data_IF_514721712748
#
_entry.id   IF_514721712748
#
_cell.length_a   1.000
_cell.length_b   1.000
_cell.length_c   1.000
_cell.angle_alpha   90.00
_cell.angle_beta   90.00
_cell.angle_gamma   90.00
#
_symmetry.space_group_name_H-M   'P 1'
#
loop_
_entity.id
_entity.type
_entity.pdbx_description
1 polymer ?
#
# COMPACT_ATOMS: atom_id res chain seq x y z
N UNK A 1 -19.75 3.34 -5.28
CA UNK A 1 -19.87 4.27 -5.94
C UNK A 1 -20.86 3.63 -7.23
N UNK A 2 -20.63 2.43 -8.05
CA UNK A 2 -20.78 1.73 -9.17
C UNK A 2 -22.79 1.32 -8.74
N UNK A 3 -22.63 0.77 -7.51
CA UNK A 3 -24.06 0.89 -7.20
C UNK A 3 -24.79 1.68 -6.95
N UNK A 4 -24.45 2.62 -6.14
CA UNK A 4 -25.61 4.23 -6.85
C UNK A 4 -25.57 4.83 -8.03
N UNK A 5 -24.87 4.77 -8.82
CA UNK A 5 -25.10 4.68 -10.26
C UNK A 5 -26.16 3.77 -10.82
N UNK A 6 -25.59 2.48 -10.68
CA UNK A 6 -27.00 1.83 -11.08
C UNK A 6 -28.33 1.76 -10.21
N UNK A 7 -28.22 2.58 -9.19
CA UNK A 7 -29.88 2.88 -8.35
C UNK A 7 -29.96 3.87 -8.81
N UNK A 8 -29.76 5.18 -9.20
CA UNK A 8 -30.08 6.88 -9.58
C UNK A 8 -30.00 6.63 -11.02
N UNK A 9 -29.69 5.61 -12.40
CA UNK A 9 -29.87 6.08 -13.57
C UNK A 9 -31.09 5.83 -13.93
N UNK A 10 -32.18 5.25 -12.63
CA UNK A 10 -33.49 5.46 -13.22
C UNK A 10 -34.46 6.37 -12.67
N UNK A 11 -33.88 7.26 -12.45
CA UNK A 11 -34.14 8.68 -11.87
C UNK A 11 -33.94 9.81 -12.65
N UNK A 12 -34.88 10.70 -12.91
CA UNK A 12 -34.59 12.34 -13.16
C UNK A 12 -33.50 13.04 -12.94
N UNK A 13 -32.95 12.78 -11.85
CA UNK A 13 -31.39 12.88 -11.34
C UNK A 13 -30.71 12.60 -12.03
N UNK A 14 -30.57 11.90 -12.79
CA UNK A 14 -29.35 10.95 -13.10
C UNK A 14 -29.29 12.19 -14.79
N UNK A 15 -27.80 12.81 -14.64
CA UNK A 15 -27.04 13.48 -15.75
C UNK A 15 -27.22 13.24 -17.11
N UNK A 16 -27.75 11.95 -17.18
CA UNK A 16 -28.18 11.17 -18.83
C UNK A 16 -29.49 10.88 -18.95
N UNK A 17 -30.15 11.54 -18.05
CA UNK A 17 -31.70 10.11 -18.06
C UNK A 17 -32.52 11.43 -19.08
N UNK A 18 -33.05 9.68 -20.12
CA UNK A 18 -33.54 8.75 -19.54
C UNK A 18 -32.54 7.78 -20.15
N UNK A 19 -31.30 8.21 -20.85
CA UNK A 19 -30.11 7.41 -21.70
C UNK A 19 -29.29 6.79 -19.92
N UNK A 20 -28.95 5.31 -20.39
CA UNK A 20 -27.87 4.69 -19.22
C UNK A 20 -26.82 5.55 -20.12
N UNK A 21 -25.58 5.74 -19.17
CA UNK A 21 -23.97 5.74 -19.35
C UNK A 21 -23.36 5.10 -20.24
N UNK A 22 -22.93 5.37 -21.08
CA UNK A 22 -22.35 4.80 -22.42
C UNK A 22 -21.40 4.03 -21.74
N UNK A 23 -21.25 2.78 -22.50
CA UNK A 23 -19.96 1.79 -22.16
C UNK A 23 -18.99 2.47 -21.96
N UNK A 24 -18.65 2.81 -23.11
CA UNK A 24 -16.91 3.93 -23.20
C UNK A 24 -16.81 4.61 -21.83
N UNK A 25 -17.74 5.70 -21.93
CA UNK A 25 -17.86 6.35 -20.31
C UNK A 25 -17.99 5.48 -18.74
N UNK A 26 -18.41 4.59 -18.77
CA UNK A 26 -18.15 3.11 -17.86
C UNK A 26 -17.25 2.61 -17.86
N UNK A 27 -16.12 2.43 -18.79
CA UNK A 27 -15.14 1.73 -19.03
C UNK A 27 -13.75 3.12 -18.56
N UNK A 28 -14.18 4.65 -18.80
CA UNK A 28 -13.20 5.49 -18.49
C UNK A 28 -13.55 5.64 -17.23
N UNK A 29 -14.31 5.06 -15.92
CA UNK A 29 -14.76 5.28 -14.52
C UNK A 29 -15.51 6.66 -14.29
N UNK A 30 -16.04 6.82 -15.47
CA UNK A 30 -17.02 8.25 -15.02
C UNK A 30 -18.41 8.18 -14.09
N UNK A 31 -18.57 7.16 -13.75
CA UNK A 31 -19.31 6.22 -13.17
C UNK A 31 -19.56 7.04 -11.53
N UNK A 32 -18.52 7.16 -10.77
CA UNK A 32 -17.85 7.78 -9.45
C UNK A 32 -18.46 9.17 -9.51
N UNK A 33 -18.10 10.38 -10.96
CA UNK A 33 -18.73 11.68 -10.90
C UNK A 33 -19.88 11.55 -11.02
N UNK A 34 -20.51 10.96 -12.13
CA UNK A 34 -21.92 11.07 -12.63
C UNK A 34 -22.93 10.51 -11.48
N UNK A 35 -22.67 9.66 -10.14
CA UNK A 35 -23.03 9.54 -9.40
C UNK A 35 -23.33 10.76 -8.00
N UNK A 36 -21.89 11.08 -7.93
CA UNK A 36 -21.79 12.05 -7.44
C UNK A 36 -22.61 13.34 -7.50
N UNK A 37 -22.96 14.01 -9.46
CA UNK A 37 -23.66 14.61 -9.93
C UNK A 37 -25.20 14.25 -9.32
N UNK A 38 -25.40 13.02 -9.56
CA UNK A 38 -26.72 12.78 -9.26
C UNK A 38 -27.35 13.27 -7.82
N UNK A 39 -26.09 12.61 -6.64
CA UNK A 39 -26.53 12.79 -5.53
C UNK A 39 -26.63 14.42 -4.97
N UNK A 40 -25.38 14.94 -5.32
CA UNK A 40 -25.19 16.47 -4.68
C UNK A 40 -24.83 17.44 -5.86
N UNK A 41 -25.48 17.43 -7.07
CA UNK A 41 -25.73 18.45 -7.79
C UNK A 41 -24.16 18.41 -8.49
N UNK A 42 -23.63 19.49 -8.66
CA UNK A 42 -22.50 20.56 -9.39
C UNK A 42 -21.78 20.47 -8.22
N UNK A 43 -21.64 20.79 -7.02
CA UNK A 43 -21.09 20.57 -5.80
C UNK A 43 -20.43 18.90 -5.72
N UNK A 44 -21.18 18.27 -5.91
CA UNK A 44 -20.66 16.76 -6.31
C UNK A 44 -19.68 16.63 -7.01
N UNK A 45 -19.73 17.22 -8.20
CA UNK A 45 -18.65 17.34 -9.50
C UNK A 45 -17.50 17.83 -9.07
N UNK A 46 -16.91 18.79 -8.48
CA UNK A 46 -16.04 19.82 -7.61
C UNK A 46 -15.42 18.88 -6.65
N UNK A 47 -16.16 18.05 -5.70
CA UNK A 47 -15.62 17.64 -5.01
C UNK A 47 -14.96 15.85 -5.02
N UNK A 48 -15.49 15.70 -6.16
CA UNK A 48 -15.02 14.38 -6.68
C UNK A 48 -13.61 14.62 -7.42
N UNK A 49 -13.48 16.15 -7.89
CA UNK A 49 -12.67 16.11 -8.78
C UNK A 49 -11.36 16.70 -8.00
N UNK A 50 -11.55 17.09 -6.72
CA UNK A 50 -11.00 17.53 -5.72
C UNK A 50 -9.99 16.07 -5.12
N UNK A 51 -11.32 15.32 -4.80
CA UNK A 51 -10.84 13.89 -4.12
C UNK A 51 -9.73 13.23 -5.22
N UNK A 52 -10.73 12.56 -6.86
CA UNK A 52 -9.60 12.50 -7.37
C UNK A 52 -8.30 12.79 -7.12
N UNK A 53 -7.91 14.34 -7.67
CA UNK A 53 -6.60 15.00 -7.54
C UNK A 53 -5.91 14.48 -6.09
N UNK A 54 -6.54 14.79 -5.32
CA UNK A 54 -5.75 14.97 -4.38
C UNK A 54 -5.24 13.40 -3.65
N UNK A 55 -6.18 12.49 -3.83
CA UNK A 55 -5.72 10.81 -4.19
C UNK A 55 -4.65 10.48 -5.03
N UNK A 56 -4.79 11.16 -5.93
CA UNK A 56 -3.58 10.50 -7.10
C UNK A 56 -2.27 11.15 -6.82
N UNK A 57 -2.60 12.47 -6.32
CA UNK A 57 -0.90 13.36 -6.20
C UNK A 57 -0.38 12.91 -4.95
N UNK A 58 -1.39 12.26 -3.93
CA UNK A 58 -0.89 11.52 -2.79
C UNK A 58 -0.05 10.07 -2.77
N UNK A 59 -0.39 9.45 -3.88
CA UNK A 59 -0.16 8.33 -4.18
C UNK A 59 1.09 8.20 -5.59
N UNK A 60 1.06 9.43 -5.75
CA UNK A 60 2.32 9.70 -7.12
C UNK A 60 3.26 10.46 -6.12
N UNK A 61 3.13 11.38 -5.27
CA UNK A 61 4.56 11.91 -4.44
C UNK A 61 4.68 10.14 -3.79
N UNK A 62 4.18 9.55 -3.23
CA UNK A 62 4.55 8.11 -2.15
C UNK A 62 5.60 7.34 -3.39
N UNK A 63 4.81 7.24 -4.43
CA UNK A 63 5.66 6.36 -6.14
C UNK A 63 7.06 7.12 -5.88
N UNK A 64 7.24 8.22 -6.43
CA UNK A 64 8.12 8.86 -6.52
C UNK A 64 9.36 8.99 -5.96
N UNK A 65 8.88 9.24 -4.33
CA UNK A 65 9.90 8.96 -3.50
C UNK A 65 10.71 7.45 -3.22
N UNK A 66 9.56 6.39 -3.33
CA UNK A 66 9.85 4.94 -3.20
C UNK A 66 10.98 4.49 -4.45
N UNK A 67 10.24 5.26 -5.62
CA UNK A 67 11.21 4.71 -7.06
C UNK A 67 13.01 5.29 -6.69
N UNK A 68 12.82 6.49 -6.11
CA UNK A 68 13.68 7.43 -6.03
C UNK A 68 14.82 6.74 -4.96
N UNK A 69 14.62 6.89 -3.84
CA UNK A 69 15.20 6.11 -3.03
C UNK A 69 15.91 4.21 -3.38
N UNK A 70 15.04 3.56 -3.97
CA UNK A 70 15.49 1.88 -4.47
C UNK A 70 16.79 2.35 -5.29
N UNK A 71 16.42 3.91 -6.65
CA UNK A 71 17.71 4.21 -7.27
C UNK A 71 19.11 5.14 -7.07
N UNK A 72 18.65 5.39 -5.60
CA UNK A 72 19.88 5.63 -4.69
C UNK A 72 20.54 5.05 -4.35
N UNK A 73 19.52 4.43 -3.68
CA UNK A 73 20.12 3.41 -2.20
C UNK A 73 20.81 2.15 -2.96
N UNK A 74 19.35 1.41 -3.74
CA UNK A 74 19.43 -0.16 -3.90
C UNK A 74 20.22 -0.11 -5.15
N UNK A 75 20.37 0.79 -5.98
CA UNK A 75 21.46 0.93 -7.61
C UNK A 75 22.39 1.41 -6.81
N UNK A 76 22.13 2.51 -6.93
CA UNK A 76 23.74 4.04 -7.14
C UNK A 76 24.43 3.48 -6.16
N UNK A 77 24.59 3.43 -4.90
CA UNK A 77 25.41 3.40 -3.55
C UNK A 77 25.62 2.01 -3.95
N UNK A 78 24.91 0.93 -3.81
CA UNK A 78 25.43 -0.31 -3.63
C UNK A 78 26.11 -0.77 -4.92
N UNK A 79 25.70 -0.36 -5.64
CA UNK A 79 26.69 -1.07 -6.91
C UNK A 79 27.40 -0.46 -7.53
N UNK A 80 27.19 1.48 -7.56
CA UNK A 80 28.32 2.61 -8.36
C UNK A 80 29.18 3.16 -7.71
N UNK A 81 28.84 3.25 -6.49
CA UNK A 81 29.46 4.42 -5.68
C UNK A 81 29.03 4.15 -4.50
N UNK A 82 29.85 2.90 -3.45
CA UNK A 82 29.50 2.61 -1.88
C UNK A 82 29.74 3.78 -1.53
N UNK A 83 30.72 4.48 -1.72
CA UNK A 83 31.92 5.68 -0.76
C UNK A 83 30.81 7.21 -1.66
N UNK A 84 29.67 7.29 -1.98
CA UNK A 84 29.13 8.27 -2.67
C UNK A 84 29.01 9.33 -1.18
N UNK A 85 29.11 10.39 -1.36
CA UNK A 85 28.51 11.24 -0.39
C UNK A 85 26.93 11.54 -0.58
N UNK A 86 26.64 12.63 0.46
CA UNK A 86 25.55 13.08 0.52
C UNK A 86 24.99 13.74 -0.34
N UNK A 87 25.64 15.26 -1.08
CA UNK A 87 25.70 16.00 -2.30
C UNK A 87 25.37 14.89 -3.68
N UNK A 88 26.32 13.78 -4.09
CA UNK A 88 25.69 13.17 -4.71
C UNK A 88 24.74 11.95 -4.87
N UNK A 89 24.24 11.48 -3.50
CA UNK A 89 23.06 10.95 -3.22
C UNK A 89 21.81 11.39 -3.67
N UNK A 90 21.60 13.22 -3.30
CA UNK A 90 20.85 13.87 -3.58
C UNK A 90 20.18 13.98 -5.04
N UNK A 91 21.48 14.11 -6.04
CA UNK A 91 21.63 14.70 -7.06
C UNK A 91 21.04 13.60 -8.07
N UNK A 92 21.20 12.26 -7.64
CA UNK A 92 21.20 11.05 -8.20
C UNK A 92 19.46 11.10 -7.35
N UNK A 93 18.85 11.03 -6.26
CA UNK A 93 17.41 11.22 -6.37
C UNK A 93 16.73 11.48 -6.74
N UNK A 94 17.33 13.37 -7.02
CA UNK A 94 16.32 14.38 -8.10
C UNK A 94 16.63 13.98 -8.91
N UNK A 95 17.49 13.25 -9.96
CA UNK A 95 17.30 12.58 -12.03
C UNK A 95 16.40 11.57 -11.49
N UNK A 96 16.45 10.76 -10.69
CA UNK A 96 15.70 9.20 -10.83
C UNK A 96 14.41 9.75 -10.64
N UNK A 97 13.81 10.50 -9.38
CA UNK A 97 12.53 11.02 -9.54
C UNK A 97 12.15 11.91 -11.30
N UNK A 98 12.96 12.56 -11.75
CA UNK A 98 12.33 12.91 -12.92
C UNK A 98 12.52 12.07 -13.83
N UNK A 99 13.31 11.20 -14.31
CA UNK A 99 13.35 10.62 -15.22
C UNK A 99 12.17 9.37 -14.93
N UNK A 100 11.82 8.92 -14.08
CA UNK A 100 10.39 8.08 -13.18
C UNK A 100 9.18 8.67 -13.89
N UNK A 101 9.13 10.62 -13.50
CA UNK A 101 8.12 10.87 -13.75
C UNK A 101 7.74 11.22 -15.42
N UNK A 102 8.61 10.89 -15.64
CA UNK A 102 8.77 11.43 -17.35
C UNK A 102 8.38 9.99 -18.34
N UNK A 103 9.01 8.54 -17.57
CA UNK A 103 8.47 7.10 -18.04
C UNK A 103 7.20 7.40 -17.64
N UNK A 104 6.77 7.43 -16.53
CA UNK A 104 5.27 7.46 -16.01
C UNK A 104 4.08 8.14 -17.06
N UNK A 105 4.46 9.38 -17.03
CA UNK A 105 3.76 10.42 -17.95
C UNK A 105 4.07 9.95 -19.28
N UNK A 106 5.05 9.20 -19.71
CA UNK A 106 4.78 8.65 -21.04
C UNK A 106 4.29 7.27 -21.26
N UNK A 107 4.42 6.63 -20.61
CA UNK A 107 3.61 5.49 -20.28
C UNK A 107 2.24 5.03 -20.08
N UNK A 108 1.97 6.21 -19.10
CA UNK A 108 0.00 6.50 -18.75
C UNK A 108 -0.68 7.23 -20.26
N UNK A 109 0.33 8.23 -20.96
CA UNK A 109 0.26 9.15 -22.29
C UNK A 109 -0.12 7.33 -23.58
N UNK A 110 0.63 6.45 -23.77
CA UNK A 110 0.38 5.46 -23.99
C UNK A 110 -0.30 4.63 -24.33
N UNK A 111 -1.03 4.14 -22.86
CA UNK A 111 -2.59 3.32 -22.65
C UNK A 111 -3.23 4.10 -22.64
N UNK A 112 -3.46 5.69 -22.68
CA UNK A 112 -4.87 6.48 -22.81
C UNK A 112 -5.25 6.21 -24.34
N UNK A 113 -4.14 6.30 -25.16
CA UNK A 113 -3.88 6.30 -26.84
C UNK A 113 -4.39 4.57 -27.20
N UNK A 114 -3.86 3.85 -26.86
CA UNK A 114 -4.45 2.32 -27.31
C UNK A 114 -5.49 2.02 -26.60
N UNK A 115 -6.25 2.75 -26.03
CA UNK A 115 -7.37 2.27 -25.50
C UNK A 115 -7.49 1.65 -24.68
N UNK A 116 -6.91 1.64 -23.83
CA UNK A 116 -6.88 0.77 -22.08
C UNK A 116 -7.84 1.08 -21.11
N UNK A 117 -8.63 0.16 -20.71
CA UNK A 117 -10.08 0.68 -19.56
C UNK A 117 -9.27 0.24 -18.71
N UNK A 118 -9.57 1.09 -17.55
CA UNK A 118 -9.79 1.41 -16.14
C UNK A 118 -9.29 -0.24 -15.52
N UNK A 119 -11.00 -0.47 -16.09
CA UNK A 119 -10.78 -2.26 -15.75
C UNK A 119 -9.75 -3.29 -16.06
N UNK A 120 -9.25 -2.99 -17.71
CA UNK A 120 -8.25 -3.35 -17.83
C UNK A 120 -6.93 -3.21 -16.95
N UNK A 121 -6.95 -2.05 -17.11
CA UNK A 121 -5.39 -1.66 -16.17
C UNK A 121 -5.05 -2.54 -14.72
N UNK A 122 -6.72 -2.48 -13.68
CA UNK A 122 -6.66 -3.57 -12.47
C UNK A 122 -6.74 -4.80 -13.12
N UNK A 123 -7.18 -5.35 -13.34
CA UNK A 123 -6.85 -6.75 -13.54
C UNK A 123 -5.81 -7.05 -14.45
N UNK A 124 -4.82 -6.43 -14.90
CA UNK A 124 -3.31 -6.57 -16.23
C UNK A 124 -2.48 -6.53 -14.20
N UNK A 125 -2.60 -5.50 -13.78
CA UNK A 125 -1.50 -5.31 -12.75
C UNK A 125 -1.70 -6.72 -11.72
N UNK A 126 -2.79 -7.33 -11.36
CA UNK A 126 -2.34 -8.53 -11.01
C UNK A 126 -1.82 -9.87 -11.78
N UNK A 127 -2.30 -9.75 -12.81
CA UNK A 127 -1.38 -10.72 -13.96
C UNK A 127 -0.10 -10.34 -13.79
N UNK A 128 0.28 -9.34 -14.03
CA UNK A 128 2.05 -8.61 -13.98
C UNK A 128 2.79 -9.04 -12.30
N UNK A 129 2.38 -8.60 -11.30
CA UNK A 129 3.14 -8.45 -10.28
C UNK A 129 2.29 -9.17 -9.56
N UNK A 130 0.97 -9.97 -9.11
CA UNK A 130 1.00 -10.76 -7.97
C UNK A 130 2.01 -12.29 -7.33
N UNK A 131 2.36 -12.28 -8.57
CA UNK A 131 3.75 -13.42 -8.55
C UNK A 131 4.81 -13.08 -7.41
N UNK A 132 4.99 -11.59 -7.58
CA UNK A 132 5.40 -11.29 -6.02
C UNK A 132 5.34 -10.95 -4.92
N UNK A 133 4.20 -11.21 -4.50
CA UNK A 133 3.55 -10.66 -3.14
C UNK A 133 4.06 -12.01 -2.05
N UNK A 134 3.70 -12.91 -2.52
CA UNK A 134 3.84 -14.23 -1.88
C UNK A 134 5.08 -14.29 -1.43
N UNK A 135 6.20 -14.24 -2.16
CA UNK A 135 8.07 -14.53 -1.87
C UNK A 135 8.49 -13.40 -0.97
N UNK A 136 7.65 -12.08 -1.22
CA UNK A 136 8.01 -10.99 -0.45
C UNK A 136 7.08 -10.48 1.09
N UNK A 137 6.33 -11.42 1.29
CA UNK A 137 5.27 -11.57 2.16
C UNK A 137 6.26 -13.09 3.17
N UNK A 138 6.47 -13.95 2.91
CA UNK A 138 7.37 -14.68 3.21
C UNK A 138 8.71 -14.38 3.47
N UNK A 139 9.74 -13.17 2.91
CA UNK A 139 10.56 -13.06 3.16
C UNK A 139 10.72 -12.37 4.68
N UNK A 140 9.48 -11.69 4.74
CA UNK A 140 9.40 -11.10 6.25
C UNK A 140 8.98 -12.18 7.48
N UNK A 141 8.31 -12.38 6.82
CA UNK A 141 7.17 -13.96 7.94
C UNK A 141 7.91 -15.20 8.13
N UNK A 142 8.41 -15.95 7.45
CA UNK A 142 9.15 -17.21 7.46
C UNK A 142 10.78 -17.28 7.26
N UNK A 143 11.40 -17.89 8.32
CA UNK A 143 12.57 -17.74 8.56
C UNK A 143 13.12 -18.51 7.90
N UNK A 144 13.00 -19.78 7.26
CA UNK A 144 13.34 -20.60 6.38
C UNK A 144 13.38 -20.69 5.10
N UNK A 145 12.72 -19.38 4.20
CA UNK A 145 13.23 -19.41 2.61
C UNK A 145 13.97 -19.04 1.99
N UNK A 146 14.68 -19.73 1.39
CA UNK A 146 16.13 -19.75 0.43
C UNK A 146 15.92 -18.71 -0.12
N UNK A 147 16.96 -17.98 -0.76
CA UNK A 147 17.05 -16.83 -1.78
C UNK A 147 16.67 -17.08 -2.43
N UNK A 148 16.77 -18.13 -3.21
CA UNK A 148 16.51 -19.37 -4.89
C UNK A 148 14.94 -19.01 -4.83
N UNK A 149 14.27 -19.38 -3.85
CA UNK A 149 12.97 -18.91 -3.80
C UNK A 149 12.48 -17.54 -3.62
N UNK A 150 13.20 -16.89 -3.14
CA UNK A 150 12.84 -15.07 -3.09
C UNK A 150 12.92 -14.48 -4.39
N UNK A 151 14.19 -14.98 -4.79
CA UNK A 151 14.79 -14.33 -6.16
C UNK A 151 13.54 -15.05 -7.58
N UNK A 152 13.57 -16.54 -7.79
CA UNK A 152 13.24 -17.12 -8.75
C UNK A 152 11.44 -17.24 -8.90
N UNK A 153 11.18 -17.32 -7.67
CA UNK A 153 9.80 -17.64 -7.93
C UNK A 153 8.62 -16.20 -8.37
N UNK A 154 9.18 -15.43 -8.25
CA UNK A 154 8.41 -13.99 -9.15
C UNK A 154 8.70 -14.07 -10.48
N UNK A 155 9.76 -14.38 -10.74
CA UNK A 155 10.46 -14.45 -12.03
C UNK A 155 9.67 -15.64 -12.99
N UNK A 156 10.01 -16.65 -12.65
CA UNK A 156 8.85 -18.43 -12.66
C UNK A 156 7.55 -17.80 -13.08
N UNK A 157 6.97 -16.89 -11.87
CA UNK A 157 5.19 -16.95 -11.45
C UNK A 157 5.02 -16.01 -12.83
N UNK A 158 6.07 -14.72 -13.00
CA UNK A 158 5.50 -14.07 -14.17
C UNK A 158 5.72 -14.33 -15.28
N UNK A 159 6.55 -15.17 -15.39
CA UNK A 159 6.51 -15.61 -17.15
C UNK A 159 5.25 -16.60 -17.00
N UNK A 160 5.16 -17.18 -16.13
CA UNK A 160 3.82 -18.43 -16.17
C UNK A 160 2.71 -17.67 -16.09
N UNK A 161 2.39 -16.34 -15.27
CA UNK A 161 1.60 -15.68 -15.62
C UNK A 161 0.98 -15.12 -17.56
N UNK A 162 2.15 -14.51 -17.50
CA UNK A 162 2.12 -14.07 -18.93
C UNK A 162 1.46 -14.96 -19.96
N UNK A 163 1.82 -16.04 -19.72
CA UNK A 163 1.78 -17.34 -21.01
C UNK A 163 0.85 -18.20 -20.82
N UNK A 164 0.05 -17.63 -19.22
CA UNK A 164 -1.66 -18.20 -19.08
C UNK A 164 -2.50 -16.87 -19.85
N UNK A 165 -2.47 -16.11 -19.72
CA UNK A 165 -2.91 -14.63 -20.44
C UNK A 165 -2.97 -14.41 -21.63
N UNK A 166 -1.66 -14.84 -22.18
CA UNK A 166 -1.72 -14.69 -23.70
C UNK A 166 -2.23 -15.81 -24.28
N UNK A 167 -1.79 -17.19 -23.91
CA UNK A 167 -1.80 -18.56 -24.31
C UNK A 167 -3.92 -18.26 -24.32
N UNK A 168 -4.23 -18.61 -23.22
CA UNK A 168 -6.11 -18.65 -23.19
C UNK A 168 -6.67 -17.22 -24.34
N UNK A 169 -6.24 -16.12 -24.30
CA UNK A 169 -6.39 -15.34 -25.15
C UNK A 169 -6.48 -15.90 -26.55
N UNK A 170 -5.29 -16.90 -26.90
CA UNK A 170 -5.37 -17.00 -28.39
C UNK A 170 -6.33 -18.07 -28.54
N UNK A 171 -5.94 -19.40 -27.77
CA UNK A 171 -6.64 -20.44 -27.57
C UNK A 171 -8.13 -19.64 -27.84
N UNK A 172 -8.86 -19.18 -26.83
CA UNK A 172 -10.50 -18.84 -27.10
C UNK A 172 -10.90 -17.70 -28.03
N UNK A 173 -9.73 -17.00 -28.54
CA UNK A 173 -10.65 -15.56 -29.77
C UNK A 173 -9.62 -15.72 -31.03
N UNK A 174 -8.31 -16.29 -31.08
CA UNK A 174 -7.67 -16.68 -32.28
C UNK A 174 -6.94 -15.23 -32.61
N UNK A 175 -7.01 -14.24 -32.05
CA UNK A 175 -6.24 -12.95 -31.98
C UNK A 175 -5.79 -12.24 -30.77
N UNK A 176 -4.83 -11.44 -30.89
CA UNK A 176 -4.14 -10.66 -29.40
C UNK A 176 -4.81 -9.41 -29.65
N UNK A 177 -6.44 -9.07 -29.12
CA UNK A 177 -6.58 -7.48 -29.54
C UNK A 177 -6.63 -7.39 -27.95
N UNK A 178 -7.20 -6.02 -28.38
CA UNK A 178 -7.27 -4.96 -26.30
C UNK A 178 -8.45 -5.49 -25.73
N UNK A 179 -9.34 -6.29 -26.69
CA UNK A 179 -10.66 -6.02 -25.86
C UNK A 179 -10.80 -7.56 -26.01
N UNK A 180 -10.26 -8.81 -26.54
CA UNK A 180 -9.82 -10.39 -25.79
C UNK A 180 -8.77 -10.46 -25.16
N UNK A 181 -7.90 -9.62 -25.04
CA UNK A 181 -6.90 -9.68 -23.24
C UNK A 181 -7.27 -9.08 -22.20
N UNK A 182 -8.51 -8.64 -22.76
CA UNK A 182 -9.25 -7.36 -21.84
C UNK A 182 -10.50 -8.40 -21.19
N UNK A 183 -10.44 -9.34 -21.83
CA UNK A 183 -11.85 -10.49 -21.24
C UNK A 183 -11.45 -11.09 -20.05
N UNK A 184 -12.55 -11.28 -18.89
CA UNK A 184 -12.16 -11.95 -18.07
C UNK A 184 -11.36 -13.04 -17.71
N UNK A 185 -12.10 -13.92 -18.62
CA UNK A 185 -11.39 -15.19 -18.73
C UNK A 185 -9.78 -15.38 -18.96
N UNK A 186 -8.99 -14.80 -19.95
CA UNK A 186 -8.19 -14.63 -19.92
C UNK A 186 -7.49 -14.14 -18.52
N UNK A 187 -7.71 -12.83 -18.10
CA UNK A 187 -7.33 -11.70 -16.98
C UNK A 187 -7.37 -13.15 -15.89
N UNK A 188 -8.52 -13.66 -16.00
CA UNK A 188 -8.70 -14.48 -14.49
C UNK A 188 -7.46 -15.91 -14.31
N UNK A 189 -7.48 -16.43 -15.72
CA UNK A 189 -6.38 -17.19 -15.91
C UNK A 189 -5.30 -17.10 -15.93
N UNK A 190 -4.46 -15.88 -16.11
CA UNK A 190 -3.35 -15.08 -15.81
C UNK A 190 -3.22 -14.56 -14.10
N UNK A 191 -4.44 -13.93 -13.95
CA UNK A 191 -4.21 -13.57 -12.27
C UNK A 191 -4.11 -15.06 -11.18
N UNK A 192 -5.35 -15.96 -11.22
CA UNK A 192 -4.62 -17.33 -10.75
C UNK A 192 -3.27 -18.18 -10.53
N UNK A 193 -2.95 -18.27 -12.01
CA UNK A 193 -0.99 -18.52 -12.06
C UNK A 193 -0.18 -17.61 -11.43
N UNK A 194 -0.67 -16.13 -11.61
CA UNK A 194 -0.11 -15.47 -10.81
C UNK A 194 0.33 -15.57 -9.45
N UNK A 195 -0.98 -15.94 -8.79
CA UNK A 195 -1.04 -15.74 -7.39
C UNK A 195 -0.53 -17.20 -6.75
N UNK A 196 -1.23 -18.42 -7.72
CA UNK A 196 -0.93 -19.78 -7.29
C UNK A 196 0.50 -20.39 -7.87
N UNK A 197 0.88 -19.63 -8.52
CA UNK A 197 2.89 -20.13 -9.00
C UNK A 197 3.55 -19.92 -7.81
N UNK A 198 3.86 -18.95 -7.09
CA UNK A 198 4.97 -18.96 -6.07
C UNK A 198 4.39 -20.17 -5.00
N UNK A 199 2.95 -20.62 -4.40
CA UNK A 199 2.51 -21.35 -3.57
C UNK A 199 3.29 -22.99 -3.81
N UNK A 200 3.78 -23.23 -5.32
CA UNK A 200 4.72 -24.09 -5.98
C UNK A 200 6.26 -24.54 -6.00
N UNK A 201 6.09 -23.35 -6.20
CA UNK A 201 7.89 -22.44 -6.41
C UNK A 201 8.50 -22.29 -5.21
N UNK A 202 7.89 -22.20 -4.32
CA UNK A 202 8.69 -21.50 -3.29
C UNK A 202 8.74 -22.68 -2.11
N UNK A 203 8.13 -23.60 -1.71
CA UNK A 203 8.71 -24.91 -1.47
C UNK A 203 9.58 -25.74 -1.79
N UNK A 204 9.30 -25.83 -3.99
CA UNK A 204 10.51 -26.46 -4.38
C UNK A 204 11.41 -25.78 -4.34
N UNK A 205 12.21 -24.56 -4.12
CA UNK A 205 13.11 -23.91 -4.48
C UNK A 205 13.84 -24.27 -3.20
N UNK A 206 13.21 -24.32 -2.06
CA UNK A 206 13.54 -23.91 -0.41
C UNK A 206 13.82 -25.64 -0.19
N UNK A 207 12.87 -26.58 -0.06
CA UNK A 207 13.31 -27.62 0.21
C UNK A 207 14.29 -28.99 -1.13
N UNK A 208 14.14 -28.61 -1.86
CA UNK A 208 14.77 -29.27 -2.49
C UNK A 208 16.30 -29.10 -2.89
N UNK A 209 17.24 -30.09 -3.10
CA UNK A 209 18.62 -29.83 -3.05
C UNK A 209 18.92 -28.76 -4.45
N UNK A 210 19.86 -27.68 -4.31
CA UNK A 210 20.85 -27.75 -3.26
C UNK A 210 20.70 -26.43 -2.66
N UNK A 211 19.50 -25.86 -2.77
CA UNK A 211 19.36 -24.57 -1.90
C UNK A 211 19.04 -24.41 -0.42
N UNK A 212 18.43 -25.57 -0.09
CA UNK A 212 17.91 -26.03 1.11
C UNK A 212 17.07 -24.79 2.21
N UNK A 213 16.60 -24.64 3.33
CA UNK A 213 16.04 -23.66 4.34
C UNK A 213 17.21 -22.84 4.33
N UNK A 214 17.10 -22.06 4.75
CA UNK A 214 17.73 -20.76 5.24
C UNK A 214 17.26 -20.19 6.37
N UNK A 215 18.21 -20.52 8.02
CA UNK A 215 17.37 -19.57 9.03
C UNK A 215 18.38 -18.33 8.79
N UNK A 216 17.39 -17.56 8.54
CA UNK A 216 17.88 -16.37 8.66
C UNK A 216 17.57 -15.57 10.30
N UNK A 217 18.38 -14.67 10.39
CA UNK A 217 18.17 -14.34 12.18
C UNK A 217 17.50 -13.47 12.25
N UNK A 218 17.24 -12.26 10.90
CA UNK A 218 16.72 -10.87 11.00
C UNK A 218 17.59 -9.75 11.67
N UNK A 219 19.08 -10.47 12.31
CA UNK A 219 19.96 -9.26 12.90
C UNK A 219 20.73 -8.62 11.89
N UNK A 220 20.94 -8.76 10.79
CA UNK A 220 20.56 -7.67 9.49
C UNK A 220 19.77 -6.69 9.78
N UNK A 221 18.20 -7.09 9.73
CA UNK A 221 17.46 -6.22 9.61
C UNK A 221 17.48 -5.42 10.99
N UNK A 222 17.84 -5.79 12.11
CA UNK A 222 18.02 -4.73 13.15
C UNK A 222 18.92 -3.66 13.24
N UNK A 223 19.87 -4.06 12.28
CA UNK A 223 21.54 -3.41 12.12
C UNK A 223 21.29 -2.91 10.69
N UNK A 224 19.94 -2.49 10.38
CA UNK A 224 20.17 -1.26 9.03
C UNK A 224 20.14 -0.09 10.01
N UNK A 225 21.42 0.83 9.37
CA UNK A 225 21.29 2.10 10.15
C UNK A 225 19.99 2.90 9.30
N UNK A 226 19.10 3.68 10.07
CA UNK A 226 18.68 4.59 9.62
C UNK A 226 19.99 5.59 9.15
N UNK A 227 19.88 5.73 7.70
CA UNK A 227 20.59 6.49 7.62
C UNK A 227 21.36 7.69 8.03
N UNK A 228 22.78 8.53 8.17
CA UNK A 228 22.46 9.64 8.68
C UNK A 228 22.54 10.39 7.66
N UNK A 229 21.74 10.99 7.02
CA UNK A 229 20.48 11.76 7.01
C UNK A 229 20.80 13.20 6.86
N UNK A 230 21.67 13.57 8.10
CA UNK A 230 22.66 14.95 8.88
C UNK A 230 23.69 15.63 7.75
N UNK A 231 24.36 15.10 6.42
CA UNK A 231 24.65 14.63 4.97
C UNK A 231 23.95 15.65 3.89
N UNK A 232 23.02 15.14 4.06
CA UNK A 232 21.82 15.84 3.35
C UNK A 232 21.26 17.26 3.75
N UNK A 233 20.67 17.14 4.47
CA UNK A 233 20.45 18.46 5.32
C UNK A 233 20.93 19.62 4.92
N UNK A 234 22.53 19.74 4.85
CA UNK A 234 23.46 20.97 4.99
C UNK A 234 23.36 20.96 3.40
N UNK A 235 22.99 20.52 2.99
CA UNK A 235 23.29 21.01 1.42
C UNK A 235 21.60 21.54 0.38
N UNK A 236 20.77 21.52 1.91
CA UNK A 236 19.54 21.73 0.77
C UNK A 236 18.24 22.87 1.19
N UNK A 237 18.78 23.56 2.21
CA UNK A 237 17.78 24.69 2.59
C UNK A 237 16.68 23.81 3.02
N UNK A 238 16.12 22.72 3.20
CA UNK A 238 15.35 22.05 3.52
C UNK A 238 14.50 21.48 5.02
N UNK A 239 13.81 22.27 5.50
CA UNK A 239 13.72 22.48 7.10
C UNK A 239 13.72 20.20 7.39
N UNK A 240 14.31 20.31 8.48
CA UNK A 240 14.65 19.21 8.81
C UNK A 240 13.32 18.08 9.63
N UNK A 241 11.89 18.45 9.14
CA UNK A 241 11.11 18.18 9.78
C UNK A 241 10.15 17.02 9.04
N UNK A 242 10.80 16.33 8.17
CA UNK A 242 10.05 15.56 7.48
C UNK A 242 11.00 13.89 7.25
N UNK A 243 11.89 13.88 8.11
CA UNK A 243 12.34 12.74 8.59
C UNK A 243 12.19 12.00 9.77
N UNK A 244 10.54 10.80 9.80
CA UNK A 244 10.64 10.39 11.04
C UNK A 244 11.91 9.33 11.41
N UNK A 245 12.17 9.42 12.53
CA UNK A 245 13.35 8.38 13.30
C UNK A 245 14.51 9.20 13.99
N UNK A 246 14.31 10.25 14.71
CA UNK A 246 15.69 10.64 15.22
C UNK A 246 15.97 10.30 16.49
N UNK A 247 16.75 8.95 16.50
CA UNK A 247 17.56 8.38 17.53
C UNK A 247 18.12 6.99 17.20
N UNK A 248 19.57 6.98 17.02
CA UNK A 248 20.45 5.59 16.82
C UNK A 248 19.83 5.16 18.81
N UNK A 249 18.88 4.80 18.72
CA UNK A 249 18.66 3.51 20.15
C UNK A 249 18.86 2.40 19.33
N UNK A 250 20.47 1.64 19.64
CA UNK A 250 20.58 0.02 19.17
C UNK A 250 19.56 -0.45 19.78
N UNK A 251 18.43 -1.42 19.30
CA UNK A 251 17.38 -2.51 19.40
C UNK A 251 18.00 -3.31 20.15
N UNK A 252 18.80 -3.48 21.39
CA UNK A 252 19.10 -4.08 22.42
C UNK A 252 18.35 -4.47 23.32
N UNK A 253 17.30 -3.71 23.66
CA UNK A 253 16.73 -4.04 24.83
C UNK A 253 15.93 -5.21 24.99
N UNK A 254 16.09 -6.47 25.51
CA UNK A 254 15.57 -7.57 25.52
C UNK A 254 14.02 -7.92 25.28
N UNK A 255 13.07 -6.50 26.62
CA UNK A 255 12.15 -5.98 26.51
C UNK A 255 11.21 -5.87 25.05
N UNK A 256 11.83 -4.74 24.46
CA UNK A 256 11.38 -4.72 23.25
C UNK A 256 11.32 -5.34 22.35
N UNK A 257 12.57 -5.95 22.33
CA UNK A 257 12.56 -7.37 21.50
C UNK A 257 11.29 -8.37 21.43
N UNK A 258 10.88 -8.50 22.92
CA UNK A 258 10.03 -9.20 23.11
C UNK A 258 8.50 -9.02 22.93
N UNK A 259 8.09 -7.57 23.14
CA UNK A 259 7.04 -7.34 22.54
C UNK A 259 7.12 -7.46 21.41
N UNK A 260 7.97 -6.78 20.15
CA UNK A 260 8.09 -6.84 18.94
C UNK A 260 7.61 -8.58 18.65
N UNK A 261 8.33 -9.50 19.22
CA UNK A 261 8.30 -10.88 18.70
C UNK A 261 6.54 -11.25 18.92
N UNK A 262 6.00 -11.10 20.15
CA UNK A 262 4.67 -10.88 20.57
C UNK A 262 3.42 -10.06 19.09
N UNK A 263 3.64 -9.25 19.00
CA UNK A 263 3.09 -8.15 18.04
C UNK A 263 3.74 -8.89 16.34
N UNK A 264 4.26 -9.53 15.87
CA UNK A 264 4.54 -10.04 14.76
C UNK A 264 4.06 -11.27 15.06
N UNK A 265 3.96 -12.04 15.92
CA UNK A 265 3.30 -13.18 16.29
C UNK A 265 1.70 -13.06 15.87
N UNK A 266 1.17 -11.30 16.46
CA UNK A 266 -0.22 -12.12 16.56
C UNK A 266 -0.67 -11.09 15.00
N UNK A 267 0.46 -10.30 14.61
CA UNK A 267 -0.14 -9.70 12.85
C UNK A 267 0.20 -10.62 11.95
N UNK A 268 0.98 -11.65 12.44
CA UNK A 268 1.01 -13.10 11.45
C UNK A 268 -0.37 -14.01 11.26
N UNK A 269 -0.95 -14.35 12.41
CA UNK A 269 -1.99 -14.93 12.67
C UNK A 269 -3.02 -14.55 12.45
N UNK A 270 -3.14 -13.07 12.62
CA UNK A 270 -4.25 -11.94 12.25
C UNK A 270 -4.59 -12.39 10.55
N UNK A 271 -3.29 -11.77 9.83
CA UNK A 271 -3.08 -11.67 8.64
C UNK A 271 -3.54 -12.77 7.50
N UNK A 272 -2.90 -14.10 8.15
CA UNK A 272 -3.19 -15.32 7.78
C UNK A 272 -4.72 -15.76 8.05
N UNK A 273 -5.61 -15.79 9.44
CA UNK A 273 -6.82 -15.79 9.02
C UNK A 273 -7.90 -15.10 8.54
N UNK A 274 -7.67 -13.13 8.61
CA UNK A 274 -8.21 -12.46 7.58
C UNK A 274 -8.26 -12.94 6.00
N UNK A 275 -7.35 -13.30 5.56
CA UNK A 275 -6.85 -13.55 4.37
C UNK A 275 -7.27 -15.01 4.41
N UNK A 276 -7.70 -16.06 4.86
CA UNK A 276 -8.78 -17.33 4.57
C UNK A 276 -10.00 -16.91 4.73
N UNK A 277 -10.10 -16.18 5.65
CA UNK A 277 -11.84 -15.62 5.74
C UNK A 277 -12.41 -14.88 4.24
N UNK A 278 -11.52 -13.61 4.05
CA UNK A 278 -11.67 -12.69 2.96
C UNK A 278 -11.76 -13.25 1.54
N UNK A 279 -10.83 -14.49 1.59
CA UNK A 279 -10.27 -14.74 0.22
C UNK A 279 -11.13 -15.89 -0.16
N UNK A 280 -11.46 -17.51 1.03
CA UNK A 280 -11.45 -18.70 0.94
C UNK A 280 -12.81 -18.68 1.52
N UNK A 281 -13.07 -18.56 2.65
CA UNK A 281 -14.22 -19.07 3.69
C UNK A 281 -15.32 -18.18 3.12
N UNK A 282 -15.36 -17.02 3.07
CA UNK A 282 -16.54 -15.29 2.53
C UNK A 282 -16.60 -16.13 0.72
N UNK A 283 -15.85 -15.74 -0.11
CA UNK A 283 -16.18 -15.86 -1.73
C UNK A 283 -16.64 -17.30 -1.88
N UNK A 284 -15.76 -18.50 -1.55
CA UNK A 284 -15.96 -19.37 -2.39
C UNK A 284 -17.04 -20.18 -2.00
N UNK A 285 -18.05 -20.30 -1.17
CA UNK A 285 -19.03 -20.84 -0.49
C UNK A 285 -20.66 -20.52 -1.26
N UNK A 286 -20.00 -18.86 -1.18
CA UNK A 286 -21.42 -17.78 -2.42
C UNK A 286 -21.35 -18.42 -3.60
N UNK A 287 -19.85 -18.22 -3.98
CA UNK A 287 -20.19 -18.43 -5.26
C UNK A 287 -20.21 -19.75 -6.25
N UNK A 288 -19.65 -21.16 -5.17
CA UNK A 288 -19.82 -22.44 -5.42
C UNK A 288 -21.58 -22.74 -5.47
N UNK A 289 -21.99 -21.99 -3.81
CA UNK A 289 -23.78 -22.45 -4.00
C UNK A 289 -24.67 -21.54 -4.87
N UNK A 290 -23.64 -20.59 -6.11
CA UNK A 290 -24.69 -19.76 -6.71
C UNK A 290 -25.45 -19.03 -6.48
N UNK A 291 -25.13 -18.48 -4.61
CA UNK A 291 -25.93 -17.97 -4.03
C UNK A 291 -26.18 -16.66 -4.63
N UNK A 292 -27.66 -16.12 -4.94
CA UNK A 292 -28.31 -14.69 -5.29
C UNK A 292 -28.57 -14.12 -3.97
N UNK A 293 -27.88 -12.87 -3.79
CA UNK A 293 -28.26 -12.16 -2.44
C UNK A 293 -29.99 -11.70 -2.79
N UNK A 294 -30.37 -12.14 -1.24
CA UNK A 294 -31.96 -11.69 -1.51
C UNK A 294 -31.70 -10.38 -1.05
N UNK A 295 -32.90 -9.71 -0.87
CA UNK A 295 -32.96 -8.09 -0.70
C UNK A 295 -32.26 -8.05 0.52
N UNK A 296 -33.10 -8.24 1.88
CA UNK A 296 -32.59 -8.35 3.59
C UNK A 296 -31.01 -8.66 3.42
N UNK A 297 -30.72 -9.93 2.58
CA UNK A 297 -28.97 -9.85 2.99
C UNK A 297 -28.40 -8.86 2.40
N UNK A 298 -28.97 -8.69 0.99
CA UNK A 298 -28.00 -7.57 0.53
C UNK A 298 -28.21 -6.29 1.60
N UNK A 299 -28.95 -5.95 1.99
CA UNK A 299 -29.18 -5.00 2.90
C UNK A 299 -28.60 -5.16 4.08
N UNK A 300 -28.15 -5.67 4.57
CA UNK A 300 -27.66 -5.87 5.39
C UNK A 300 -25.93 -5.88 5.33
N UNK A 301 -25.51 -6.67 4.38
CA UNK A 301 -24.71 -6.33 3.51
C UNK A 301 -24.11 -4.34 3.60
N UNK A 302 -24.79 -4.13 3.07
CA UNK A 302 -24.95 -2.56 2.30
C UNK A 302 -24.78 -1.53 3.60
N UNK A 303 -25.38 -2.30 4.97
CA UNK A 303 -25.41 -1.11 5.89
C UNK A 303 -24.04 -1.30 6.83
N UNK A 304 -23.56 -2.60 6.78
CA UNK A 304 -22.08 -3.39 7.39
C UNK A 304 -21.16 -2.12 6.82
N UNK A 305 -20.96 -2.57 5.08
CA UNK A 305 -20.22 -1.85 4.23
C UNK A 305 -20.23 -0.25 4.60
N UNK A 306 -21.05 0.19 5.14
CA UNK A 306 -21.16 1.68 5.52
C UNK A 306 -20.70 1.70 6.98
N UNK A 307 -21.25 0.96 7.50
CA UNK A 307 -20.96 1.44 9.53
C UNK A 307 -19.87 0.94 8.85
N UNK A 308 -18.77 -0.03 8.65
CA UNK A 308 -17.45 -0.05 8.78
C UNK A 308 -16.23 1.30 8.08
N UNK A 309 -17.11 1.99 6.42
CA UNK A 309 -16.79 2.75 6.01
C UNK A 309 -16.61 4.33 7.24
N UNK A 310 -17.47 4.17 7.73
CA UNK A 310 -17.53 5.24 8.90
C UNK A 310 -16.99 4.86 10.07
N UNK A 311 -16.56 3.77 10.91
CA UNK A 311 -15.55 3.30 11.42
C UNK A 311 -14.32 3.92 10.95
N UNK A 312 -13.91 3.72 10.06
CA UNK A 312 -12.57 3.78 9.33
C UNK A 312 -12.40 4.87 9.20
N UNK A 313 -13.22 5.87 9.13
CA UNK A 313 -13.17 7.32 8.89
C UNK A 313 -12.95 8.09 10.18
N UNK A 314 -13.53 7.53 11.37
CA UNK A 314 -13.33 7.84 12.42
C UNK A 314 -11.99 7.71 13.18
N UNK A 315 -11.31 6.23 12.85
CA UNK A 315 -9.70 6.21 13.20
C UNK A 315 -8.96 6.29 12.95
N UNK A 316 -9.33 6.22 11.27
CA UNK A 316 -8.14 6.94 10.49
C UNK A 316 -7.95 8.48 10.59
N UNK A 317 -8.94 9.17 10.73
CA UNK A 317 -8.67 10.37 10.89
C UNK A 317 -8.85 11.35 11.98
N UNK A 318 -9.74 10.87 13.24
CA UNK A 318 -10.12 11.25 14.59
C UNK A 318 -9.11 10.75 15.74
N UNK A 319 -8.69 9.70 15.27
CA UNK A 319 -7.61 8.84 16.49
C UNK A 319 -6.20 9.27 16.14
N UNK A 320 -5.48 9.61 15.16
CA UNK A 320 -4.16 10.49 14.62
C UNK A 320 -4.62 12.34 15.83
N UNK A 321 -5.58 12.38 15.49
CA UNK A 321 -5.70 13.71 15.99
C UNK A 321 -5.79 13.78 17.68
N UNK A 322 -6.51 12.85 18.41
CA UNK A 322 -6.17 12.49 19.91
C UNK A 322 -5.17 12.20 19.95
N UNK A 323 -4.44 11.30 19.85
CA UNK A 323 -3.35 10.92 20.46
C UNK A 323 -2.37 11.94 20.45
N UNK A 324 -2.21 12.68 18.96
CA UNK A 324 -1.22 13.92 18.65
C UNK A 324 -1.80 14.77 19.44
N UNK A 325 -2.91 14.70 20.02
CA UNK A 325 -3.23 16.44 21.00
C UNK A 325 -1.77 16.93 21.78
N UNK A 326 -1.33 16.58 22.48
CA UNK A 326 -0.13 16.92 23.23
C UNK A 326 0.56 17.31 22.45
N UNK A 327 1.16 16.33 21.37
CA UNK A 327 1.93 17.34 20.16
C UNK A 327 1.51 18.73 19.87
N UNK A 328 0.24 18.11 19.55
CA UNK A 328 0.13 19.53 18.44
C UNK A 328 0.07 20.75 19.39
N UNK A 329 -0.74 20.76 20.94
CA UNK A 329 -1.03 21.96 21.94
C UNK A 329 0.45 22.19 21.88
N UNK A 330 1.52 21.59 22.37
CA UNK A 330 2.88 21.77 22.47
C UNK A 330 3.72 22.83 21.25
N UNK A 331 3.87 21.93 20.09
CA UNK A 331 4.35 22.62 18.73
C UNK A 331 3.44 24.23 18.28
N UNK A 332 1.68 24.23 18.54
CA UNK A 332 1.46 25.55 18.35
C UNK A 332 2.19 26.56 19.53
N UNK A 333 2.00 26.06 21.02
CA UNK A 333 2.61 26.95 21.55
C UNK A 333 4.26 27.50 21.54
N UNK A 334 4.77 26.39 20.97
CA UNK A 334 6.27 27.43 20.58
C UNK A 334 6.49 28.06 19.27
N UNK A 335 5.48 27.33 18.29
CA UNK A 335 5.06 28.60 16.86
C UNK A 335 4.26 29.62 17.33
N UNK A 336 3.54 29.61 18.57
CA UNK A 336 3.70 31.11 19.28
C UNK A 336 3.98 32.15 20.04
N UNK A 337 5.12 31.36 20.70
CA UNK A 337 6.13 31.35 21.48
C UNK A 337 7.46 32.60 20.42
N UNK A 338 7.88 31.84 19.89
CA UNK A 338 8.95 32.36 18.37
C UNK A 338 8.29 33.52 17.96
N UNK A 339 6.97 33.50 17.25
CA UNK A 339 6.54 34.83 16.49
C UNK A 339 6.37 36.23 17.77
N UNK A 340 5.95 35.69 18.79
CA UNK A 340 6.18 36.35 20.21
C UNK A 340 7.66 36.70 20.47
N UNK A 341 8.35 36.54 20.05
CA UNK A 341 9.74 36.61 20.53
C UNK A 341 10.02 36.64 21.74
N UNK A 342 9.35 35.58 22.34
CA UNK A 342 9.54 35.20 23.94
C UNK A 342 10.60 34.15 23.82
N UNK A 343 11.56 34.16 23.95
CA UNK A 343 12.42 33.39 23.66
C UNK A 343 12.77 32.78 24.90
N UNK A 344 12.38 31.32 24.96
CA UNK A 344 12.72 30.37 26.32
C UNK A 344 13.51 29.29 25.30
N UNK A 345 14.71 29.17 26.64
CA UNK A 345 15.53 27.93 26.14
C UNK A 345 14.90 26.34 26.03
N UNK A 346 14.00 26.71 25.79
CA UNK A 346 13.34 24.94 25.33
C UNK A 346 14.21 24.06 24.92
N UNK A 347 14.65 22.67 25.18
CA UNK A 347 15.39 21.96 23.99
C UNK A 347 14.22 21.35 23.05
N UNK A 348 14.94 21.39 22.04
CA UNK A 348 14.70 21.03 20.72
C UNK A 348 13.51 19.74 20.51
N UNK A 349 12.66 19.59 20.37
CA UNK A 349 11.85 17.79 20.38
C UNK A 349 12.84 16.91 19.61
N UNK A 350 13.26 15.53 19.92
CA UNK A 350 13.48 14.43 18.87
C UNK A 350 11.77 13.82 18.95
N UNK A 351 11.22 13.65 17.51
CA UNK A 351 10.05 13.13 16.93
C UNK A 351 10.41 12.06 16.56
N UNK A 352 9.62 11.17 17.39
CA UNK A 352 10.22 9.35 17.26
C UNK A 352 9.51 8.65 18.08
N UNK A 353 9.00 8.84 19.45
CA UNK A 353 8.33 8.02 20.16
C UNK A 353 6.66 7.47 19.36
N UNK A 354 6.57 6.54 19.28
CA UNK A 354 4.84 5.51 18.60
C UNK A 354 4.17 5.95 19.85
N UNK A 355 3.02 5.89 19.35
CA UNK A 355 2.06 5.54 20.62
C UNK A 355 2.32 4.42 21.66
N UNK A 356 2.68 3.71 21.71
CA UNK A 356 2.78 2.56 22.46
C UNK A 356 3.48 3.00 24.06
N UNK A 357 4.62 3.76 24.47
CA UNK A 357 5.38 3.85 24.99
C UNK A 357 5.14 4.74 26.73
N UNK A 358 4.44 4.70 26.29
CA UNK A 358 3.58 5.35 27.48
C UNK A 358 2.63 5.12 28.32
N UNK A 359 2.97 3.47 28.94
CA UNK A 359 1.92 2.33 30.01
C UNK A 359 1.73 3.78 31.43
N UNK A 360 0.70 3.88 32.02
CA UNK A 360 0.54 4.63 33.08
C UNK A 360 1.97 4.19 34.11
N UNK A 361 2.52 5.00 35.25
CA UNK A 361 2.62 4.23 36.06
C UNK A 361 2.34 3.21 36.82
N UNK A 362 3.19 1.94 36.99
CA UNK A 362 2.27 0.88 37.82
C UNK A 362 2.07 1.54 39.69
N UNK A 363 1.39 1.86 40.34
CA UNK A 363 1.03 2.08 41.48
C UNK A 363 1.82 1.60 42.34
N UNK A 364 3.21 1.98 43.05
CA UNK A 364 3.93 0.81 43.80
C UNK A 364 3.40 0.62 44.39
N UNK A 365 2.80 -0.74 45.03
CA UNK A 365 2.31 -0.99 46.05
C UNK A 365 4.02 -1.27 47.65
N UNK A 366 3.21 -0.37 47.96
CA UNK A 366 3.86 -0.03 49.70
C UNK A 366 4.34 -1.68 50.57
N UNK A 367 5.19 -1.94 50.01
CA UNK A 367 5.84 -3.13 51.20
C UNK A 367 6.44 -2.12 52.67
N UNK A 368 5.69 -2.37 53.45
CA UNK A 368 6.12 -2.10 54.51
C UNK A 368 7.19 -3.13 55.44
N UNK A 369 8.29 -2.64 55.74
CA UNK A 369 9.55 -3.20 56.39
C UNK A 369 8.53 -3.67 57.54
N UNK A 370 8.57 -5.11 57.95
CA UNK A 370 7.92 -5.67 59.14
C UNK A 370 9.65 -5.38 60.33
N UNK A 371 9.02 -4.52 60.87
CA UNK A 371 10.14 -4.59 62.33
C UNK A 371 9.84 -5.72 63.15
#
# INVERSE_FOLDING_TARGET
MGLAGLALEKYDVWPTYPNRLSPADVDAGLVLPTAAVALLGKGGAVATLILAFMAIMSTYSSELIAVSSICTYDIYKTYFNPSATGKQLMRINYIGMGVFALLMAGFATGLNYVGISMGYLYLMMGVIISSAVLPATLTLLWDGQSWAAATFSPIIGFALSMTAWLVTTKLKYGELSVTNTGANEPMLAGNLTSLLSPVLFIPLLTFIPPFKPQKYDWQSMLNIRQGDDHDLADGADVDVENIPGDQPQAFSDPDEKAKLDKAAKTARWLTVGVTLILLILWPMPLYGSGYVFGKSFFTGWVVVGITWLFASVIMVVFLPIFESRSTIVRTTRMMFKDLFGIRGRGKPVSEGQSPGLSTPPEVAEKVEPKA
#
